data_IF_313431770429
#
_entry.id   IF_313431770429
#
_cell.length_a   1.000
_cell.length_b   1.000
_cell.length_c   1.000
_cell.angle_alpha   90.00
_cell.angle_beta   90.00
_cell.angle_gamma   90.00
#
_symmetry.space_group_name_H-M   'P 1'
#
loop_
_entity.id
_entity.type
_entity.pdbx_description
1 polymer ?
#
# COMPACT_ATOMS: atom_id res chain seq x y z
N UNK A 1 15.83 -7.15 -12.42
CA UNK A 1 15.53 -6.48 -10.77
C UNK A 1 16.96 -5.51 -10.51
N UNK A 2 18.28 -6.03 -10.59
CA UNK A 2 19.37 -5.45 -9.84
C UNK A 2 19.22 -3.91 -10.44
N UNK A 3 19.12 -3.45 -11.76
CA UNK A 3 18.69 -2.09 -12.26
C UNK A 3 17.76 -1.34 -12.11
N UNK A 4 16.52 -1.82 -11.55
CA UNK A 4 15.16 -1.14 -10.99
C UNK A 4 15.62 -0.74 -9.70
N UNK A 5 16.08 -2.09 -8.88
CA UNK A 5 16.52 -1.29 -7.41
C UNK A 5 16.93 -0.25 -7.13
N UNK A 6 18.42 -0.10 -9.01
CA UNK A 6 19.08 1.15 -8.60
C UNK A 6 18.52 2.49 -9.14
N UNK A 7 17.12 2.11 -9.59
CA UNK A 7 16.67 3.53 -10.50
C UNK A 7 15.18 3.43 -9.48
N UNK A 8 15.17 2.94 -8.50
CA UNK A 8 14.72 3.10 -7.39
C UNK A 8 14.70 3.73 -5.91
N UNK A 9 16.42 3.59 -6.08
CA UNK A 9 17.06 3.99 -4.64
C UNK A 9 17.85 4.67 -5.16
N UNK A 10 18.08 5.04 -6.24
CA UNK A 10 19.39 6.35 -6.07
C UNK A 10 20.85 6.40 -6.63
N UNK A 11 20.44 4.53 -6.29
CA UNK A 11 22.21 3.55 -6.84
C UNK A 11 23.37 3.75 -5.52
N UNK A 12 22.65 4.36 -4.20
CA UNK A 12 23.32 4.04 -3.10
C UNK A 12 22.68 2.96 -2.12
N UNK A 13 23.18 2.17 -1.78
CA UNK A 13 23.17 0.98 -0.74
C UNK A 13 22.17 1.45 0.76
N UNK A 14 22.55 2.45 0.53
CA UNK A 14 21.75 3.04 1.86
C UNK A 14 19.87 3.61 1.60
N UNK A 15 19.45 2.93 0.07
CA UNK A 15 17.88 3.56 -0.34
C UNK A 15 16.70 2.47 0.72
N UNK A 16 17.55 1.08 0.68
CA UNK A 16 16.87 0.67 1.61
C UNK A 16 16.99 0.80 2.86
N UNK A 17 17.67 1.35 3.37
CA UNK A 17 17.85 1.91 4.79
C UNK A 17 16.86 3.30 5.34
N UNK A 18 17.14 3.95 3.93
CA UNK A 18 16.42 4.97 3.72
C UNK A 18 14.44 4.85 4.20
N UNK A 19 14.03 3.24 3.30
CA UNK A 19 12.90 3.08 3.23
C UNK A 19 12.33 2.69 4.54
N UNK A 20 13.40 2.10 5.23
CA UNK A 20 12.96 1.20 6.72
C UNK A 20 12.64 2.36 7.52
N UNK A 21 13.82 3.74 7.74
CA UNK A 21 14.10 4.69 8.61
C UNK A 21 12.71 5.27 8.05
N UNK A 22 12.27 5.96 6.89
CA UNK A 22 10.96 6.54 6.60
C UNK A 22 10.06 5.87 7.39
N UNK A 23 9.65 4.15 7.50
CA UNK A 23 8.48 3.63 8.02
C UNK A 23 9.10 3.56 9.55
N UNK A 24 10.05 3.39 10.59
CA UNK A 24 10.00 3.69 11.30
C UNK A 24 9.35 5.08 12.32
N UNK A 25 10.39 5.84 11.34
CA UNK A 25 9.91 7.54 11.63
C UNK A 25 8.61 8.11 11.36
N UNK A 26 7.61 7.30 10.83
CA UNK A 26 6.49 7.21 10.49
C UNK A 26 5.59 6.79 11.85
N UNK A 27 5.89 5.33 11.90
CA UNK A 27 4.92 4.82 12.73
C UNK A 27 6.06 5.07 13.98
N UNK A 28 6.83 5.26 14.65
CA UNK A 28 7.38 6.18 15.57
C UNK A 28 6.78 7.41 16.25
N UNK A 29 6.70 8.59 14.85
CA UNK A 29 6.06 9.47 15.42
C UNK A 29 4.76 9.43 15.82
N UNK A 30 3.83 8.82 14.76
CA UNK A 30 2.23 8.77 15.52
C UNK A 30 2.09 7.35 16.56
N UNK A 31 3.21 6.94 16.76
CA UNK A 31 2.75 6.32 18.29
C UNK A 31 2.92 7.06 19.17
N UNK A 32 4.40 7.90 19.28
CA UNK A 32 4.14 8.67 20.58
C UNK A 32 3.76 9.77 20.37
N UNK A 33 2.68 10.49 19.88
CA UNK A 33 2.26 11.17 19.69
C UNK A 33 0.25 10.80 20.33
N UNK A 34 0.42 9.54 19.78
CA UNK A 34 -1.11 9.32 20.65
C UNK A 34 -0.42 8.42 21.96
N UNK A 35 1.03 8.22 22.11
CA UNK A 35 1.07 7.69 23.34
C UNK A 35 0.92 9.39 24.61
N UNK A 36 1.93 9.97 24.16
CA UNK A 36 1.18 11.49 24.79
C UNK A 36 0.08 12.29 24.68
N UNK A 37 -1.04 11.52 24.25
CA UNK A 37 -2.51 12.04 24.12
C UNK A 37 -2.95 10.78 25.23
N UNK A 38 -2.07 10.04 25.57
CA UNK A 38 -3.04 9.04 26.45
C UNK A 38 -4.26 8.39 25.34
N UNK A 39 -3.86 8.36 24.24
CA UNK A 39 -4.89 7.60 23.56
C UNK A 39 -5.01 5.96 23.39
N UNK A 40 -5.62 5.36 23.84
CA UNK A 40 -6.12 3.79 23.92
C UNK A 40 -5.86 2.98 22.53
N UNK A 41 -5.14 2.19 22.32
CA UNK A 41 -5.89 1.29 20.96
C UNK A 41 -6.92 1.10 20.78
N UNK A 42 -7.35 1.21 19.82
CA UNK A 42 -8.83 0.61 19.33
C UNK A 42 -8.79 -1.18 19.81
N UNK A 43 -9.76 -1.33 20.27
CA UNK A 43 -9.85 -3.07 20.00
C UNK A 43 -9.71 -4.18 21.01
N UNK A 44 -8.61 -3.39 21.75
CA UNK A 44 -7.88 -4.60 22.38
C UNK A 44 -5.88 -4.87 21.58
N UNK A 45 -5.81 -4.16 20.41
CA UNK A 45 -4.99 -4.49 19.66
C UNK A 45 -3.80 -3.08 20.26
N UNK A 46 -2.21 -3.99 20.40
CA UNK A 46 -1.24 -3.13 20.58
C UNK A 46 -1.43 -1.77 19.56
N UNK A 47 -0.82 -0.61 19.98
CA UNK A 47 -0.99 0.71 19.42
C UNK A 47 0.14 0.57 18.03
N UNK A 48 1.26 -0.24 18.67
CA UNK A 48 2.23 -0.24 17.12
C UNK A 48 1.85 -1.01 16.18
N UNK A 49 1.34 -2.41 16.62
CA UNK A 49 0.79 -3.45 15.56
C UNK A 49 -0.53 -2.80 14.86
N UNK A 50 -1.69 -2.26 15.78
CA UNK A 50 -2.39 -1.46 14.78
C UNK A 50 -2.08 -0.55 13.15
N UNK A 51 -0.60 0.32 14.32
CA UNK A 51 -0.22 1.11 13.57
C UNK A 51 0.67 0.17 11.99
N UNK A 52 1.42 -0.43 12.59
CA UNK A 52 1.99 -1.14 11.88
C UNK A 52 1.32 -2.05 10.63
N UNK A 53 -0.03 -2.46 10.55
CA UNK A 53 -0.92 -2.82 10.05
C UNK A 53 -1.09 -2.13 9.16
N UNK A 54 -1.73 -0.51 9.49
CA UNK A 54 -2.14 0.24 8.59
C UNK A 54 -1.21 0.61 7.52
N UNK A 55 -0.22 1.49 8.11
CA UNK A 55 1.21 1.41 7.58
C UNK A 55 2.04 0.92 6.60
N UNK A 56 1.41 -0.80 6.88
CA UNK A 56 2.21 -1.64 5.49
C UNK A 56 0.93 -1.55 4.68
N UNK A 57 0.03 -2.04 4.49
CA UNK A 57 -1.11 -2.13 3.24
C UNK A 57 -1.12 -0.68 3.11
N UNK A 58 -1.49 0.64 3.19
CA UNK A 58 -1.25 2.06 2.73
C UNK A 58 0.32 2.01 1.92
N UNK A 59 1.42 1.72 2.34
CA UNK A 59 2.89 2.22 1.91
C UNK A 59 2.87 1.24 0.55
N UNK A 60 2.20 -0.39 0.60
CA UNK A 60 2.79 -1.11 -0.51
C UNK A 60 1.46 -0.63 -1.37
N UNK A 61 -0.09 -0.29 -1.15
CA UNK A 61 -0.60 0.10 -2.11
C UNK A 61 -0.15 1.56 -2.98
N UNK A 62 0.59 2.67 -2.16
CA UNK A 62 0.63 4.03 -2.29
C UNK A 62 1.78 3.86 -3.17
N UNK A 63 2.85 3.36 -2.92
CA UNK A 63 4.45 2.89 -3.45
C UNK A 63 3.96 2.29 -4.66
N UNK A 64 3.59 1.62 -4.74
CA UNK A 64 3.40 1.15 -6.48
C UNK A 64 2.59 1.74 -6.92
N UNK A 65 1.47 2.49 -6.67
CA UNK A 65 0.57 3.54 -7.74
C UNK A 65 1.39 4.74 -7.96
N UNK A 66 2.11 5.43 -7.42
CA UNK A 66 2.90 6.82 -7.30
C UNK A 66 4.20 6.23 -7.98
N UNK A 67 5.14 5.38 -7.70
CA UNK A 67 6.05 5.02 -8.39
C UNK A 67 5.85 4.79 -10.06
N UNK A 68 4.56 4.15 -9.97
CA UNK A 68 3.97 3.49 -11.41
C UNK A 68 4.41 4.92 -12.43
N UNK A 69 3.19 5.96 -11.87
CA UNK A 69 3.10 7.04 -12.93
C UNK A 69 4.56 8.11 -12.53
N UNK A 70 5.28 7.96 -11.58
CA UNK A 70 6.58 8.21 -11.82
C UNK A 70 7.44 7.46 -13.06
N UNK A 71 7.00 6.51 -12.87
CA UNK A 71 8.17 5.99 -13.76
C UNK A 71 7.55 6.07 -15.30
N UNK A 72 6.57 6.81 -15.89
CA UNK A 72 6.18 6.86 -17.45
C UNK A 72 7.08 8.02 -17.78
N UNK A 73 8.37 8.66 -17.50
CA UNK A 73 9.05 9.93 -17.88
C UNK A 73 10.85 8.94 -17.69
N UNK A 74 10.94 8.16 -16.78
CA UNK A 74 12.20 7.42 -16.15
C UNK A 74 12.64 6.58 -17.22
N UNK A 75 11.26 5.75 -18.24
CA UNK A 75 12.01 4.39 -18.32
C UNK A 75 11.84 4.44 -19.70
N UNK A 76 11.85 5.58 -20.77
CA UNK A 76 12.45 5.96 -21.90
C UNK A 76 13.27 4.76 -22.85
N UNK A 77 14.48 4.74 -21.72
CA UNK A 77 15.43 4.09 -22.39
C UNK A 77 15.18 2.28 -21.69
N UNK A 78 14.58 1.77 -21.73
CA UNK A 78 14.54 0.54 -21.09
C UNK A 78 13.59 -0.35 -22.16
N UNK A 79 12.25 0.75 -22.38
CA UNK A 79 11.26 0.42 -23.72
C UNK A 79 12.10 0.36 -25.43
N UNK A 80 13.24 1.25 -25.23
CA UNK A 80 13.76 0.82 -26.49
C UNK A 80 14.26 -0.66 -26.42
N UNK A 81 14.21 -1.67 -26.19
CA UNK A 81 14.32 -3.03 -26.24
C UNK A 81 13.22 -3.65 -26.41
N UNK A 82 12.81 -4.16 -27.77
CA UNK A 82 11.80 -5.05 -28.45
C UNK A 82 11.56 -6.27 -27.30
N UNK A 83 11.80 -6.96 -26.58
CA UNK A 83 11.53 -7.52 -25.38
C UNK A 83 11.23 -6.85 -24.28
N UNK A 84 11.48 -5.99 -23.63
CA UNK A 84 10.80 -4.97 -22.73
C UNK A 84 9.38 -4.46 -22.58
N UNK A 85 8.24 -5.03 -21.73
CA UNK A 85 6.84 -4.38 -21.95
C UNK A 85 6.67 -3.52 -20.85
N UNK A 86 6.20 -2.45 -21.05
CA UNK A 86 5.84 -1.46 -19.96
C UNK A 86 5.11 -2.29 -18.35
N UNK A 87 4.92 -3.51 -18.83
CA UNK A 87 3.94 -4.58 -17.36
C UNK A 87 4.82 -4.83 -16.77
N UNK A 88 6.18 -5.24 -17.80
CA UNK A 88 6.80 -6.14 -17.51
C UNK A 88 7.73 -5.12 -16.06
N UNK A 89 7.85 -3.70 -16.54
CA UNK A 89 8.75 -3.24 -15.46
C UNK A 89 7.60 -2.78 -14.44
N UNK A 90 6.41 -2.45 -14.53
CA UNK A 90 5.27 -2.71 -13.41
C UNK A 90 5.40 -3.45 -12.53
N UNK A 91 5.26 -4.58 -12.82
CA UNK A 91 5.74 -5.99 -11.94
C UNK A 91 6.97 -6.56 -11.38
N UNK A 92 7.85 -5.84 -12.10
CA UNK A 92 9.12 -6.08 -11.55
C UNK A 92 9.15 -5.06 -10.51
N UNK A 93 8.76 -3.43 -10.41
CA UNK A 93 8.69 -2.73 -9.71
C UNK A 93 7.88 -2.40 -8.59
N UNK A 94 6.35 -3.28 -8.89
CA UNK A 94 5.61 -3.96 -7.54
C UNK A 94 6.30 -5.01 -6.77
N UNK A 95 6.98 -5.96 -7.39
CA UNK A 95 7.59 -7.23 -6.79
C UNK A 95 8.79 -6.93 -5.70
N UNK A 96 10.06 -5.46 -6.16
CA UNK A 96 10.59 -5.27 -5.14
C UNK A 96 9.83 -3.95 -4.37
N UNK A 97 8.68 -3.28 -4.46
CA UNK A 97 8.73 -2.69 -3.64
C UNK A 97 7.58 -3.26 -2.45
N UNK A 98 7.05 -4.67 -3.06
CA UNK A 98 6.33 -5.73 -1.82
C UNK A 98 7.12 -6.07 -1.10
N UNK A 99 8.64 -6.75 -1.70
CA UNK A 99 9.58 -7.40 -0.83
C UNK A 99 10.05 -6.48 0.06
N UNK A 100 10.42 -5.11 -0.43
CA UNK A 100 10.71 -3.70 0.54
C UNK A 100 10.00 -3.30 2.10
N UNK A 101 8.88 -3.16 1.35
CA UNK A 101 7.35 -2.88 2.78
C UNK A 101 7.45 -4.10 3.66
N UNK A 102 7.41 -5.67 2.78
CA UNK A 102 6.94 -6.94 3.38
C UNK A 102 8.33 -6.82 4.65
N UNK A 103 9.36 -6.85 4.07
CA UNK A 103 10.90 -6.25 5.41
C UNK A 103 10.97 -5.37 5.84
N UNK A 104 10.46 -4.28 6.07
CA UNK A 104 9.72 -2.71 6.94
C UNK A 104 9.36 -3.94 7.99
N UNK A 105 7.79 -4.22 7.27
CA UNK A 105 7.11 -4.79 7.93
C UNK A 105 7.19 -5.82 9.22
N UNK A 106 8.10 -6.59 8.71
CA UNK A 106 8.40 -7.77 9.20
C UNK A 106 10.22 -7.23 10.86
N UNK A 107 10.74 -6.07 10.16
CA UNK A 107 11.36 -5.74 11.32
C UNK A 107 10.36 -4.63 12.33
N UNK A 108 9.42 -4.43 12.11
CA UNK A 108 8.85 -3.59 12.90
C UNK A 108 8.07 -4.37 13.69
N UNK A 109 8.06 -5.35 13.32
CA UNK A 109 7.05 -6.31 14.11
C UNK A 109 7.90 -7.12 15.01
N UNK A 110 9.30 -7.26 14.54
CA UNK A 110 10.32 -7.67 15.51
C UNK A 110 10.90 -6.94 16.94
N UNK A 111 10.90 -5.83 15.87
CA UNK A 111 11.07 -4.65 17.48
C UNK A 111 9.94 -4.26 17.91
N UNK A 112 8.75 -4.60 18.00
CA UNK A 112 7.31 -4.48 18.73
C UNK A 112 7.20 -6.05 19.81
N UNK A 113 8.01 -7.13 18.68
CA UNK A 113 8.02 -8.29 19.96
C UNK A 113 8.98 -8.08 20.80
N UNK A 114 9.96 -7.03 20.81
CA UNK A 114 11.51 -7.16 21.65
C UNK A 114 10.68 -6.05 22.41
N UNK A 115 10.13 -5.06 22.06
CA UNK A 115 9.47 -4.12 23.29
C UNK A 115 8.53 -5.15 24.24
N UNK A 116 7.81 -6.16 24.14
CA UNK A 116 7.17 -6.65 24.57
C UNK A 116 5.89 -6.84 24.38
N UNK A 117 5.42 -6.51 23.23
CA UNK A 117 4.33 -6.66 23.08
C UNK A 117 3.60 -7.76 21.94
N UNK A 118 2.51 -8.11 22.93
CA UNK A 118 2.36 -9.54 22.44
C UNK A 118 1.55 -9.51 20.84
N UNK A 119 1.69 -10.28 19.87
CA UNK A 119 1.62 -10.29 18.44
C UNK A 119 0.98 -12.20 18.28
N UNK A 120 0.08 -12.39 18.23
CA UNK A 120 -0.79 -13.60 17.24
C UNK A 120 -0.98 -13.80 15.92
N UNK A 121 -0.61 -14.46 15.43
CA UNK A 121 -1.03 -13.94 13.82
C UNK A 121 -2.02 -15.75 13.38
N UNK A 122 -3.10 -15.38 13.74
CA UNK A 122 -4.13 -16.44 13.75
C UNK A 122 -4.10 -16.90 12.00
N UNK A 123 -4.08 -15.86 11.25
CA UNK A 123 -4.56 -16.26 9.85
C UNK A 123 -3.84 -15.81 8.69
N UNK A 124 -2.62 -16.66 8.60
CA UNK A 124 -1.44 -16.35 7.58
C UNK A 124 -2.10 -16.27 6.00
N UNK A 125 -3.14 -17.34 6.02
CA UNK A 125 -3.68 -17.29 4.71
C UNK A 125 -4.31 -15.72 4.91
N UNK A 126 -4.64 -15.09 5.50
CA UNK A 126 -5.47 -13.46 5.34
C UNK A 126 -4.59 -12.79 5.65
N UNK A 127 -3.17 -13.14 5.40
CA UNK A 127 -2.19 -11.81 5.43
C UNK A 127 -1.70 -12.07 4.27
N UNK A 128 -1.90 -13.13 3.52
CA UNK A 128 -1.29 -13.44 2.14
C UNK A 128 -2.57 -13.05 1.21
N UNK A 129 -3.31 -13.19 1.46
CA UNK A 129 -4.39 -12.82 0.74
C UNK A 129 -4.54 -10.76 0.87
N UNK A 130 -4.58 -10.60 1.36
CA UNK A 130 -4.75 -8.70 1.78
C UNK A 130 -3.29 -8.63 0.68
N UNK A 131 -2.20 -9.19 1.34
CA UNK A 131 -1.18 -8.34 0.32
C UNK A 131 -1.21 -9.12 -1.00
N UNK A 132 -1.52 -9.72 -1.50
CA UNK A 132 -2.24 -10.62 -2.87
C UNK A 132 -3.32 -9.22 -3.56
N UNK A 133 -3.92 -8.88 -2.99
CA UNK A 133 -5.22 -8.35 -3.58
C UNK A 133 -5.14 -6.83 -3.46
N UNK A 134 -3.87 -6.17 -1.79
CA UNK A 134 -3.37 -4.82 -2.44
C UNK A 134 -2.71 -4.74 -3.51
N UNK A 135 -1.86 -5.84 -3.74
CA UNK A 135 -0.88 -5.55 -4.93
C UNK A 135 -1.85 -5.52 -6.57
N UNK A 136 -2.40 -6.67 -6.60
CA UNK A 136 -3.22 -6.65 -7.47
C UNK A 136 -4.54 -5.21 -7.86
N UNK A 137 -4.89 -4.89 -7.14
CA UNK A 137 -5.67 -3.52 -6.99
C UNK A 137 -4.69 -1.88 -7.33
N UNK A 138 -3.48 -2.29 -6.42
CA UNK A 138 -2.29 -1.11 -6.85
C UNK A 138 -1.99 -1.32 -8.35
N UNK A 139 -1.47 -2.56 -8.61
CA UNK A 139 -1.16 -2.65 -10.26
C UNK A 139 -1.91 -2.32 -10.86
N UNK A 140 -3.62 -2.72 -10.69
CA UNK A 140 -4.15 -1.72 -11.89
C UNK A 140 -4.59 -0.11 -11.60
N UNK A 141 -4.99 -0.11 -10.78
CA UNK A 141 -4.55 1.27 -10.41
C UNK A 141 -3.55 2.57 -11.15
N UNK A 142 -2.49 1.62 -10.56
CA UNK A 142 -0.76 2.21 -11.38
C UNK A 142 -0.88 2.27 -12.35
N UNK A 143 -1.34 1.02 -13.42
CA UNK A 143 -1.02 0.86 -14.78
C UNK A 143 -2.12 1.96 -15.19
N UNK A 144 -3.34 2.75 -15.07
CA UNK A 144 -4.49 3.33 -15.08
C UNK A 144 -3.75 4.52 -15.33
N UNK A 145 -3.43 4.53 -13.86
CA UNK A 145 -2.83 6.32 -13.62
C UNK A 145 -1.71 6.16 -14.26
N UNK A 146 -0.43 5.92 -14.70
CA UNK A 146 0.64 5.65 -15.59
C UNK A 146 -0.13 6.19 -17.31
N UNK A 147 -1.21 5.64 -17.53
CA UNK A 147 -1.56 5.11 -18.95
C UNK A 147 -2.14 6.97 -18.83
N UNK A 148 -3.00 7.22 -18.22
CA UNK A 148 -3.70 8.25 -17.84
C UNK A 148 -2.79 10.01 -18.02
N UNK A 149 -1.79 9.32 -17.14
CA UNK A 149 -0.41 10.47 -16.81
C UNK A 149 0.80 10.56 -18.28
N UNK A 150 0.32 10.03 -18.95
CA UNK A 150 0.91 10.51 -20.44
C UNK A 150 0.20 10.71 -21.31
N UNK A 151 -1.66 11.05 -21.33
CA UNK A 151 -2.22 11.37 -21.57
C UNK A 151 -2.49 13.11 -21.10
N UNK A 152 -2.80 13.26 -19.85
CA UNK A 152 -2.51 14.37 -19.25
C UNK A 152 -1.33 14.07 -17.74
N UNK A 153 -0.68 15.20 -18.01
CA UNK A 153 0.96 15.45 -17.44
C UNK A 153 0.61 15.62 -15.89
N UNK A 154 -0.39 16.72 -15.90
CA UNK A 154 -1.06 17.08 -14.45
C UNK A 154 -1.68 16.12 -13.91
N UNK A 155 -1.89 14.76 -13.99
CA UNK A 155 -1.97 13.98 -12.90
C UNK A 155 -1.13 13.34 -12.23
N UNK A 156 0.40 13.59 -12.49
CA UNK A 156 1.43 13.41 -11.82
C UNK A 156 2.02 14.66 -10.93
N UNK A 157 1.30 15.42 -10.62
CA UNK A 157 0.90 16.66 -9.78
C UNK A 157 -0.20 16.68 -8.66
N UNK A 158 -1.11 15.77 -9.35
CA UNK A 158 -2.78 15.94 -8.46
C UNK A 158 -2.61 14.77 -8.08
N UNK A 159 -2.16 13.07 -8.33
CA UNK A 159 -2.19 12.27 -7.58
C UNK A 159 -1.66 12.06 -6.35
N UNK A 160 -0.34 12.63 -6.21
CA UNK A 160 0.01 12.69 -4.58
C UNK A 160 -0.41 13.68 -3.73
N UNK A 161 -1.10 14.78 -3.70
CA UNK A 161 -1.76 15.02 -3.09
C UNK A 161 -2.83 14.39 -3.02
N UNK A 162 -3.99 13.75 -3.70
CA UNK A 162 -4.99 12.95 -4.05
C UNK A 162 -4.68 12.00 -2.86
N UNK A 163 -3.44 11.37 -2.64
CA UNK A 163 -3.02 9.96 -1.71
C UNK A 163 -2.89 10.29 -0.47
N UNK A 164 -2.02 11.69 -0.55
CA UNK A 164 -2.44 12.83 0.71
C UNK A 164 -3.52 12.65 1.92
N UNK A 165 -4.51 12.92 0.95
CA UNK A 165 -5.81 13.60 1.66
C UNK A 165 -6.24 11.63 1.64
N UNK A 166 -6.00 11.11 0.65
CA UNK A 166 -6.44 9.43 1.08
C UNK A 166 -6.36 8.88 2.38
N UNK A 167 -4.36 8.78 2.41
CA UNK A 167 -4.01 8.64 3.66
C UNK A 167 -4.81 8.89 5.47
N UNK A 168 -5.45 9.50 5.19
CA UNK A 168 -6.26 9.90 6.29
C UNK A 168 -7.68 9.39 6.59
N UNK A 169 -7.75 9.15 5.01
CA UNK A 169 -9.40 8.18 4.96
C UNK A 169 -9.69 6.67 4.67
N UNK A 170 -8.39 6.45 4.93
CA UNK A 170 -7.61 4.68 4.78
C UNK A 170 -7.94 4.07 5.49
N UNK A 171 -8.47 4.29 7.16
CA UNK A 171 -8.79 3.67 8.35
C UNK A 171 -7.04 3.44 8.61
N UNK A 172 -5.71 4.21 8.61
CA UNK A 172 -4.96 3.82 8.95
C UNK A 172 -4.89 4.19 10.67
N UNK A 173 -5.65 5.12 11.50
CA UNK A 173 -5.64 6.00 12.64
C UNK A 173 -6.70 5.71 13.27
N UNK A 174 -7.91 5.16 12.38
CA UNK A 174 -9.39 4.94 12.77
C UNK A 174 -9.75 3.32 12.61
N UNK A 175 -10.58 2.86 13.28
CA UNK A 175 -11.11 1.91 12.55
C UNK A 175 -13.04 2.68 12.06
N UNK A 176 -13.29 1.53 11.02
CA UNK A 176 -15.07 2.02 10.75
C UNK A 176 -15.85 1.68 11.69
N UNK A 177 -15.61 0.59 12.58
CA UNK A 177 -16.57 0.91 13.97
C UNK A 177 -16.82 2.26 14.96
N UNK A 178 -15.30 3.07 14.43
CA UNK A 178 -15.47 3.82 15.72
C UNK A 178 -16.47 5.00 14.94
N UNK A 179 -17.02 5.10 13.93
CA UNK A 179 -17.92 6.06 13.74
C UNK A 179 -19.55 6.23 13.34
N UNK A 180 -20.07 6.62 13.51
CA UNK A 180 -21.85 6.42 13.26
C UNK A 180 -22.14 6.03 11.91
N UNK A 181 -23.15 5.54 11.77
CA UNK A 181 -23.41 4.09 10.92
C UNK A 181 -23.58 5.03 9.62
N UNK A 182 -24.05 5.97 9.32
CA UNK A 182 -24.11 7.03 8.46
C UNK A 182 -22.63 7.22 7.52
N UNK A 183 -21.58 7.39 8.70
CA UNK A 183 -20.45 7.90 8.14
C UNK A 183 -19.54 6.64 7.52
N UNK A 184 -19.35 5.53 8.57
CA UNK A 184 -18.97 4.03 8.49
C UNK A 184 -19.37 3.36 7.02
N UNK A 185 -20.86 3.71 6.97
CA UNK A 185 -21.35 3.05 5.26
C UNK A 185 -20.51 3.13 4.07
N UNK A 186 -20.28 4.61 4.08
CA UNK A 186 -18.93 5.47 3.07
C UNK A 186 -17.90 5.13 3.13
N UNK A 187 -17.37 5.14 4.48
CA UNK A 187 -15.72 4.67 4.48
C UNK A 187 -15.59 3.14 4.39
N UNK A 188 -16.33 2.18 4.76
CA UNK A 188 -16.29 0.78 3.87
C UNK A 188 -16.28 0.62 2.63
N UNK A 189 -16.96 1.71 1.57
CA UNK A 189 -16.61 1.74 0.58
C UNK A 189 -15.52 2.41 -0.39
N UNK A 190 -14.22 2.11 0.76
CA UNK A 190 -12.77 2.29 0.37
C UNK A 190 -12.21 0.99 0.41
N UNK A 191 -11.55 0.61 -0.67
CA UNK A 191 -11.09 -0.76 -0.88
C UNK A 191 -9.86 -1.45 0.18
N UNK A 192 -8.87 -0.10 0.31
CA UNK A 192 -7.54 -0.03 0.73
C UNK A 192 -8.27 -0.06 2.35
N UNK A 193 -9.38 0.73 2.85
CA UNK A 193 -9.97 0.52 4.41
C UNK A 193 -10.19 -0.97 4.59
N UNK A 194 -11.27 -1.57 3.40
CA UNK A 194 -11.11 -3.23 3.55
C UNK A 194 -10.14 -3.89 4.02
N UNK A 195 -8.83 -3.82 3.26
CA UNK A 195 -7.53 -4.45 2.94
C UNK A 195 -6.90 -4.18 4.34
N UNK A 196 -7.17 -2.98 4.84
CA UNK A 196 -6.02 -2.41 6.47
C UNK A 196 -7.55 -3.52 7.60
N UNK A 197 -8.30 -3.50 7.78
CA UNK A 197 -9.38 -3.90 8.50
C UNK A 197 -9.09 -5.52 8.33
N UNK A 198 -9.05 -5.85 7.32
CA UNK A 198 -9.02 -7.44 7.11
C UNK A 198 -7.55 -8.09 7.96
N UNK A 199 -6.27 -7.19 7.37
CA UNK A 199 -5.24 -7.08 8.08
C UNK A 199 -4.97 -7.23 9.16
N UNK A 200 -5.83 -6.67 10.43
CA UNK A 200 -5.99 -6.58 11.66
C UNK A 200 -6.31 -7.76 12.00
N UNK A 201 -7.97 -7.94 11.16
CA UNK A 201 -8.46 -9.51 11.98
C UNK A 201 -7.58 -10.40 11.89
N UNK A 202 -6.36 -10.53 10.96
CA UNK A 202 -5.71 -11.99 10.05
C UNK A 202 -5.12 -11.79 11.59
N UNK A 203 -4.11 -10.61 12.15
CA UNK A 203 -3.40 -10.81 13.12
C UNK A 203 -3.17 -10.77 14.40
N UNK A 204 -4.49 -10.38 14.99
CA UNK A 204 -5.33 -9.35 16.27
C UNK A 204 -6.60 -10.39 16.34
N UNK A 205 -6.80 -11.92 17.09
CA UNK A 205 -7.77 -12.70 17.34
C UNK A 205 -8.75 -11.53 18.17
N UNK A 206 -8.29 -10.34 18.92
CA UNK A 206 -9.28 -9.91 20.01
C UNK A 206 -9.60 -8.76 18.84
N UNK A 207 -9.29 -8.26 17.99
CA UNK A 207 -9.87 -7.21 16.86
C UNK A 207 -11.18 -7.71 16.65
N UNK A 208 -12.55 -6.87 16.70
CA UNK A 208 -13.70 -7.42 16.31
C UNK A 208 -13.28 -7.54 14.69
N UNK A 209 -14.95 -8.51 14.48
CA UNK A 209 -14.94 -8.79 13.29
C UNK A 209 -15.22 -7.34 12.46
N UNK A 210 -14.59 -7.08 11.22
CA UNK A 210 -14.59 -5.86 10.91
C UNK A 210 -15.55 -6.04 9.16
N UNK A 211 -16.31 -5.19 8.72
CA UNK A 211 -17.30 -5.33 7.86
C UNK A 211 -16.26 -5.75 6.47
N UNK A 212 -15.24 -6.82 6.35
CA UNK A 212 -14.75 -7.56 5.16
C UNK A 212 -15.61 -7.75 3.81
N UNK A 213 -15.55 -7.19 2.74
CA UNK A 213 -16.34 -8.00 1.68
C UNK A 213 -15.41 -8.77 0.86
N UNK A 214 -14.95 -9.60 0.72
CA UNK A 214 -14.20 -10.27 -0.13
C UNK A 214 -14.96 -10.12 -1.50
N UNK A 215 -15.79 -10.36 -1.87
CA UNK A 215 -16.23 -10.67 -3.42
C UNK A 215 -16.15 -9.09 -3.71
N UNK A 216 -16.33 -8.26 -3.10
CA UNK A 216 -15.91 -6.66 -3.31
C UNK A 216 -14.41 -6.41 -3.89
N UNK A 217 -13.93 -6.71 -2.57
CA UNK A 217 -12.15 -6.76 -2.87
C UNK A 217 -11.90 -7.25 -4.07
N UNK A 218 -12.48 -8.77 -4.43
CA UNK A 218 -11.96 -9.24 -5.68
C UNK A 218 -12.20 -8.29 -7.21
N UNK A 219 -13.32 -8.02 -6.91
CA UNK A 219 -13.99 -6.90 -8.51
C UNK A 219 -13.55 -5.79 -8.08
N UNK A 220 -12.92 -4.86 -7.24
CA UNK A 220 -11.88 -4.00 -7.43
C UNK A 220 -10.71 -4.41 -7.44
N UNK A 221 -10.09 -5.55 -7.42
CA UNK A 221 -8.61 -6.02 -7.58
C UNK A 221 -8.51 -6.27 -9.37
N UNK A 222 -9.55 -6.70 -9.51
CA UNK A 222 -9.69 -7.29 -10.72
C UNK A 222 -10.44 -6.55 -12.18
N UNK A 223 -11.30 -5.44 -11.54
CA UNK A 223 -11.69 -4.19 -12.43
C UNK A 223 -10.44 -3.53 -12.64
N UNK A 224 -9.93 -3.04 -11.14
CA UNK A 224 -8.38 -2.37 -11.62
C UNK A 224 -7.40 -2.90 -12.67
N UNK A 225 -7.78 -3.89 -12.82
CA UNK A 225 -6.52 -4.91 -13.68
C UNK A 225 -6.77 -5.10 -15.03
N UNK A 226 -8.10 -4.53 -15.56
CA UNK A 226 -8.59 -5.09 -17.02
C UNK A 226 -8.90 -3.30 -17.24
N UNK A 227 -9.22 -2.48 -16.25
CA UNK A 227 -9.18 -0.93 -16.77
C UNK A 227 -7.64 -0.69 -17.14
N UNK A 228 -6.54 -0.58 -16.70
CA UNK A 228 -5.59 -0.44 -16.34
C UNK A 228 -4.70 -1.31 -17.24
N UNK A 229 -4.29 -2.38 -17.71
CA UNK A 229 -4.41 -3.08 -18.89
C UNK A 229 -4.49 -2.88 -20.44
N UNK A 230 -5.79 -2.43 -20.24
CA UNK A 230 -6.78 -1.72 -21.57
C UNK A 230 -6.17 -0.20 -22.06
N UNK A 231 -6.09 0.26 -21.03
CA UNK A 231 -5.79 2.11 -20.94
C UNK A 231 -4.13 1.77 -21.35
N UNK A 232 -3.27 1.40 -20.72
CA UNK A 232 -1.68 0.42 -21.29
C UNK A 232 -1.92 0.09 -22.53
N UNK A 233 -2.37 -0.85 -22.95
CA UNK A 233 -2.26 -1.26 -24.18
C UNK A 233 -2.29 0.04 -25.83
N UNK A 234 -3.72 0.95 -25.43
CA UNK A 234 -4.09 1.75 -25.64
C UNK A 234 -2.87 2.91 -25.50
N UNK A 235 -2.25 3.21 -24.99
CA UNK A 235 -1.46 4.09 -24.82
C UNK A 235 0.02 3.61 -25.22
N UNK A 236 0.09 2.51 -25.62
CA UNK A 236 1.61 1.83 -25.81
C UNK A 236 2.06 2.51 -26.92
N UNK A 237 1.15 3.17 -28.13
CA UNK A 237 1.37 3.42 -28.79
C UNK A 237 1.92 4.77 -29.50
N UNK A 238 1.80 5.85 -28.24
CA UNK A 238 1.99 7.06 -28.08
C UNK A 238 3.17 7.64 -27.18
N UNK A 239 4.18 6.57 -26.64
CA UNK A 239 5.05 6.49 -25.83
C UNK A 239 6.06 6.30 -26.98
#
# INVERSE_FOLDING_TARGET
MLREIHTLYGGDHLGYLWALVNSLVQVGIFWGLRALVGAHPPHGVSLPLFLITGFGVWNVFSNIVLKSVAASDGNRALLTFPQVTPVDLLLARAGVILATESAVMLILVALSLALGYEMDVPDLGGVMGVMALTVSLALGLGAAFASLAVLLPVLKKVLPILFRIMFFFSGIFFTAGSFPPFIRDYLVLNPVMQLIEWLRVSVAPAYPPARVDLFYLLMWGLISLVIGLTLERRVRGRV
#
